data_IF_272991356837
#
_entry.id   IF_272991356837
#
_cell.length_a   1.000
_cell.length_b   1.000
_cell.length_c   1.000
_cell.angle_alpha   90.00
_cell.angle_beta   90.00
_cell.angle_gamma   90.00
#
_symmetry.space_group_name_H-M   'P 1'
#
loop_
_entity.id
_entity.type
_entity.pdbx_description
1 polymer ?
#
# COMPACT_ATOMS: atom_id res chain seq x y z
N UNK A 1 23.05 13.60 -4.74
CA UNK A 1 22.15 14.48 -3.74
C UNK A 1 22.05 13.38 -2.91
N UNK A 2 22.10 14.12 -1.45
CA UNK A 2 21.74 13.31 -0.39
C UNK A 2 20.42 13.09 -0.05
N UNK A 3 19.82 12.14 0.78
CA UNK A 3 18.62 11.60 0.66
C UNK A 3 17.79 12.69 1.22
N UNK A 4 18.30 13.97 2.32
CA UNK A 4 17.51 15.45 2.62
C UNK A 4 17.93 16.48 1.76
N UNK A 5 18.57 16.16 0.51
CA UNK A 5 18.62 17.30 -0.47
C UNK A 5 17.67 16.70 -1.44
N UNK A 6 17.29 15.57 -1.74
CA UNK A 6 16.40 15.29 -2.88
C UNK A 6 14.86 15.30 -2.02
N UNK A 7 14.67 15.28 -0.79
CA UNK A 7 13.63 15.61 -0.23
C UNK A 7 13.13 16.59 0.01
N UNK A 8 14.06 17.66 0.22
CA UNK A 8 13.76 18.89 0.02
C UNK A 8 13.42 19.55 -0.99
N UNK A 9 14.23 19.13 -2.30
CA UNK A 9 13.60 19.62 -3.52
C UNK A 9 12.25 19.22 -3.97
N UNK A 10 12.02 17.95 -3.25
CA UNK A 10 10.65 17.88 -3.57
C UNK A 10 9.79 18.58 -2.86
N UNK A 11 10.08 19.25 -1.63
CA UNK A 11 9.25 20.28 -0.89
C UNK A 11 9.21 21.83 -1.58
N UNK A 12 10.65 22.03 -1.98
CA UNK A 12 10.49 23.28 -3.25
C UNK A 12 9.73 23.12 -4.45
N UNK A 13 9.31 21.73 -4.80
CA UNK A 13 8.75 21.95 -5.98
C UNK A 13 7.15 22.04 -5.57
N UNK A 14 6.67 21.66 -4.30
CA UNK A 14 5.14 21.94 -3.90
C UNK A 14 5.14 23.33 -3.88
N UNK A 15 5.87 24.18 -3.44
CA UNK A 15 5.78 25.33 -3.55
C UNK A 15 6.03 26.46 -5.32
N UNK A 16 6.07 25.68 -6.05
CA UNK A 16 5.95 26.02 -7.31
C UNK A 16 4.56 26.63 -8.08
N UNK A 17 4.79 27.88 -8.57
CA UNK A 17 3.66 28.55 -8.98
C UNK A 17 3.34 27.71 -9.88
N UNK A 18 3.71 26.77 -10.87
CA UNK A 18 3.36 25.99 -11.77
C UNK A 18 1.91 24.86 -10.94
N UNK A 19 0.62 25.09 -11.25
CA UNK A 19 -0.28 24.08 -10.90
C UNK A 19 0.20 22.59 -10.93
N UNK A 20 0.33 21.98 -12.07
CA UNK A 20 0.56 20.95 -12.31
C UNK A 20 1.88 20.30 -11.56
N UNK A 21 2.85 21.09 -11.38
CA UNK A 21 4.38 20.81 -10.51
C UNK A 21 3.88 20.36 -9.28
N UNK A 22 2.88 21.86 -8.91
CA UNK A 22 2.53 21.82 -7.51
C UNK A 22 1.76 20.52 -7.06
N UNK A 23 0.46 20.38 -7.69
CA UNK A 23 -0.40 19.23 -7.26
C UNK A 23 0.35 17.66 -7.27
N UNK A 24 1.79 17.79 -8.32
CA UNK A 24 1.79 16.31 -8.30
C UNK A 24 2.82 16.21 -7.43
N UNK A 25 3.80 17.08 -7.18
CA UNK A 25 4.71 17.17 -5.66
C UNK A 25 3.72 16.93 -4.31
N UNK A 26 2.78 17.80 -4.02
CA UNK A 26 1.84 17.66 -2.77
C UNK A 26 1.69 15.98 -3.08
N UNK A 27 0.74 15.53 -3.96
CA UNK A 27 0.63 13.95 -4.04
C UNK A 27 1.55 12.73 -3.51
N UNK A 28 3.22 13.24 -4.40
CA UNK A 28 3.84 12.56 -3.54
C UNK A 28 4.48 12.66 -1.78
N UNK A 29 4.40 13.76 -1.31
CA UNK A 29 4.77 14.36 -0.27
C UNK A 29 3.48 13.42 0.90
N UNK A 30 2.45 13.88 0.36
CA UNK A 30 1.32 12.93 0.98
C UNK A 30 1.24 11.66 1.54
N UNK A 31 1.66 11.18 0.11
CA UNK A 31 2.01 9.86 0.06
C UNK A 31 3.14 9.04 0.56
N UNK A 32 4.09 9.87 0.52
CA UNK A 32 5.46 9.71 1.21
C UNK A 32 4.96 9.89 3.38
N UNK A 33 4.24 10.84 3.51
CA UNK A 33 3.59 11.07 4.60
C UNK A 33 3.16 9.77 4.40
N UNK A 34 2.30 9.38 4.38
CA UNK A 34 1.24 8.35 4.76
C UNK A 34 2.43 7.10 5.38
N UNK A 35 3.60 6.86 4.36
CA UNK A 35 4.22 5.85 4.24
C UNK A 35 5.10 6.16 6.18
N UNK A 36 5.35 6.84 6.10
CA UNK A 36 5.95 7.89 7.43
C UNK A 36 5.27 7.65 8.89
N UNK A 37 4.11 7.82 8.94
CA UNK A 37 2.57 7.54 9.55
C UNK A 37 2.78 6.33 10.06
N UNK A 38 3.52 5.31 9.21
CA UNK A 38 3.36 3.98 9.48
C UNK A 38 5.02 3.33 9.58
N UNK A 39 5.54 4.30 10.13
CA UNK A 39 6.80 4.03 10.56
C UNK A 39 8.00 3.35 9.52
N UNK A 40 7.18 3.59 8.40
CA UNK A 40 7.82 3.56 7.15
C UNK A 40 8.49 4.49 6.23
N UNK A 41 9.97 4.32 5.78
CA UNK A 41 10.94 4.88 5.44
C UNK A 41 11.19 4.80 3.76
N UNK A 42 10.77 5.29 3.19
CA UNK A 42 10.60 5.39 1.51
C UNK A 42 12.37 5.28 0.98
N UNK A 43 12.69 5.10 -0.19
CA UNK A 43 14.50 4.79 -0.43
C UNK A 43 14.64 6.26 -0.97
N UNK A 44 16.02 6.45 -1.16
CA UNK A 44 16.17 7.89 -1.78
C UNK A 44 15.92 7.53 -3.50
N UNK A 45 15.89 6.40 -4.21
CA UNK A 45 15.50 6.39 -5.39
C UNK A 45 14.24 6.52 -5.58
N UNK A 46 13.11 6.35 -4.32
CA UNK A 46 11.97 6.53 -5.25
C UNK A 46 11.55 8.16 -5.15
N UNK A 47 12.12 8.77 -4.09
CA UNK A 47 12.68 10.24 -3.97
C UNK A 47 12.69 10.74 -5.33
N UNK A 48 14.15 10.33 -6.24
CA UNK A 48 14.49 10.46 -7.26
C UNK A 48 13.22 10.27 -8.75
N UNK A 49 12.67 9.50 -8.38
CA UNK A 49 11.61 9.03 -9.28
C UNK A 49 10.28 9.93 -9.03
N UNK A 50 10.21 10.32 -8.20
CA UNK A 50 8.80 11.07 -7.83
C UNK A 50 9.17 12.57 -8.18
N UNK A 51 11.01 13.09 -8.15
CA UNK A 51 11.26 14.43 -8.41
C UNK A 51 10.68 15.02 -9.78
N UNK A 52 11.68 13.23 -10.58
CA UNK A 52 11.45 13.21 -12.57
C UNK A 52 9.97 13.50 -12.54
N UNK A 53 9.34 13.02 -11.66
CA UNK A 53 8.01 12.50 -12.30
C UNK A 53 6.87 13.79 -12.26
N UNK A 54 7.35 14.65 -11.01
CA UNK A 54 6.85 16.06 -10.68
C UNK A 54 7.28 16.80 -12.07
N UNK A 55 8.68 17.28 -12.74
CA UNK A 55 9.22 17.99 -13.79
C UNK A 55 8.61 17.54 -14.71
N UNK A 56 7.91 16.34 -14.68
CA UNK A 56 7.24 16.03 -16.37
C UNK A 56 8.54 15.33 -17.27
N UNK A 57 9.22 14.71 -16.37
CA UNK A 57 10.34 14.01 -17.26
C UNK A 57 10.24 12.57 -17.75
N UNK A 58 9.41 11.73 -16.49
CA UNK A 58 8.85 10.55 -16.66
C UNK A 58 7.28 10.57 -16.24
N UNK A 59 6.65 9.39 -16.75
CA UNK A 59 4.97 9.31 -16.60
C UNK A 59 5.36 8.62 -15.13
N UNK A 60 3.57 8.41 -14.88
CA UNK A 60 3.77 7.65 -13.63
C UNK A 60 3.97 5.83 -13.97
N UNK A 61 3.21 5.37 -15.12
CA UNK A 61 3.29 4.24 -15.23
C UNK A 61 4.93 3.92 -15.79
N UNK A 62 6.08 4.74 -15.71
CA UNK A 62 7.49 4.50 -16.18
C UNK A 62 8.17 4.51 -14.73
N UNK A 63 8.12 5.30 -13.87
CA UNK A 63 8.11 5.21 -12.51
C UNK A 63 7.70 3.86 -12.09
N UNK A 64 6.66 3.33 -12.06
CA UNK A 64 6.42 2.20 -11.58
C UNK A 64 6.60 1.25 -11.94
N UNK A 65 7.20 0.87 -13.63
CA UNK A 65 8.38 -0.02 -14.36
C UNK A 65 9.33 -0.20 -13.63
N UNK A 66 10.09 1.35 -13.91
CA UNK A 66 11.49 1.24 -13.06
C UNK A 66 11.70 0.89 -11.40
N UNK A 67 10.23 1.51 -11.12
CA UNK A 67 10.26 0.64 -9.25
C UNK A 67 10.47 -0.75 -9.23
N UNK A 68 9.49 -1.07 -10.48
CA UNK A 68 9.27 -2.94 -10.51
C UNK A 68 11.22 -3.48 -10.86
N UNK A 69 11.45 -2.95 -12.05
CA UNK A 69 12.84 -3.48 -12.10
C UNK A 69 14.03 -2.96 -11.13
N UNK A 70 14.18 -2.12 -10.29
CA UNK A 70 15.29 -1.42 -9.23
C UNK A 70 14.97 -3.19 -8.39
N UNK A 71 13.62 -2.97 -8.08
CA UNK A 71 13.60 -3.98 -7.05
C UNK A 71 13.05 -5.29 -7.18
N UNK A 72 13.32 -5.54 -8.40
CA UNK A 72 12.81 -7.02 -8.88
C UNK A 72 13.19 -8.10 -8.12
N UNK A 73 14.61 -8.29 -7.69
CA UNK A 73 15.29 -9.21 -7.13
C UNK A 73 15.32 -9.34 -5.95
N UNK A 74 14.85 -8.09 -5.07
CA UNK A 74 14.69 -7.80 -3.90
C UNK A 74 14.05 -8.85 -3.07
N UNK A 75 14.62 -9.81 -2.43
CA UNK A 75 13.42 -10.85 -1.89
C UNK A 75 12.44 -9.80 -1.64
N UNK A 76 11.11 -10.31 -1.67
CA UNK A 76 10.06 -9.85 -1.21
C UNK A 76 10.15 -10.87 0.02
N UNK A 77 10.62 -10.24 1.43
CA UNK A 77 10.20 -10.41 2.43
C UNK A 77 8.25 -11.15 2.36
N UNK A 78 8.69 -12.26 2.31
CA UNK A 78 6.86 -12.52 3.21
C UNK A 78 7.39 -11.80 4.31
N UNK A 79 7.03 -10.31 4.58
CA UNK A 79 6.56 -9.37 5.33
C UNK A 79 5.56 -9.99 5.25
N UNK A 80 5.01 -11.21 6.53
CA UNK A 80 3.87 -10.83 7.25
C UNK A 80 3.31 -9.72 7.34
N UNK A 81 2.74 -9.34 6.08
CA UNK A 81 2.00 -8.20 5.60
C UNK A 81 0.31 -9.40 5.28
N UNK A 82 0.32 -10.20 6.71
CA UNK A 82 -0.50 -10.61 7.17
C UNK A 82 -1.40 -9.58 7.86
N UNK A 83 -1.75 -7.86 7.89
CA UNK A 83 -3.03 -7.27 7.86
C UNK A 83 -3.60 -7.84 6.30
N UNK A 84 -4.50 -8.95 6.85
CA UNK A 84 -5.37 -9.04 6.53
C UNK A 84 -6.37 -8.58 5.36
N UNK A 85 -5.60 -7.57 4.55
CA UNK A 85 -6.23 -6.52 3.25
C UNK A 85 -5.42 -6.88 2.37
N UNK A 86 -4.54 -8.11 2.18
CA UNK A 86 -3.89 -8.36 0.83
C UNK A 86 -4.93 -9.54 0.01
N UNK A 87 -6.08 -9.88 0.95
CA UNK A 87 -6.67 -10.87 -0.03
C UNK A 87 -6.72 -11.79 -0.72
N UNK A 88 -5.88 -12.61 -0.02
CA UNK A 88 -5.26 -14.12 -0.10
C UNK A 88 -6.88 -14.83 1.01
N UNK A 89 -7.81 -14.73 0.53
CA UNK A 89 -9.08 -15.74 1.19
C UNK A 89 -8.56 -16.70 0.68
N UNK A 90 -8.28 -18.18 1.02
CA UNK A 90 -8.37 -18.77 0.77
C UNK A 90 -10.19 -19.27 0.30
N UNK A 91 -10.63 -19.68 -0.88
CA UNK A 91 -11.83 -19.77 -1.29
C UNK A 91 -11.69 -20.96 -0.33
N UNK A 92 -12.43 -21.45 0.08
CA UNK A 92 -13.13 -23.31 0.88
C UNK A 92 -14.63 -23.48 0.13
N UNK A 93 -14.38 -24.91 -1.37
CA UNK A 93 -15.34 -25.07 -1.17
C UNK A 93 -16.67 -25.31 -0.47
N UNK A 94 -17.31 -25.18 -0.66
CA UNK A 94 -19.17 -25.47 -0.73
C UNK A 94 -19.42 -26.58 0.43
N UNK A 95 -18.54 -28.00 -0.19
CA UNK A 95 -18.87 -29.01 0.20
C UNK A 95 -17.48 -29.44 1.39
N UNK A 96 -16.46 -28.39 1.43
CA UNK A 96 -15.41 -29.12 2.30
C UNK A 96 -15.72 -29.10 3.77
N UNK A 97 -15.64 -29.67 4.69
CA UNK A 97 -15.85 -30.02 5.81
C UNK A 97 -15.45 -28.50 7.01
N UNK A 98 -14.42 -28.13 6.35
CA UNK A 98 -13.81 -26.74 7.34
C UNK A 98 -15.17 -25.60 7.36
N UNK A 99 -15.98 -25.59 6.49
CA UNK A 99 -17.18 -24.99 6.52
C UNK A 99 -17.74 -25.02 7.86
N UNK A 100 -18.33 -26.27 7.94
CA UNK A 100 -19.23 -26.78 9.54
C UNK A 100 -18.23 -26.62 10.47
N UNK A 101 -16.98 -27.16 10.59
CA UNK A 101 -16.13 -26.76 11.57
C UNK A 101 -16.07 -24.82 12.06
N UNK A 102 -16.04 -24.17 10.98
CA UNK A 102 -16.00 -22.54 11.14
C UNK A 102 -17.36 -22.58 11.86
N UNK A 103 -18.27 -22.76 11.61
CA UNK A 103 -19.51 -22.89 11.90
C UNK A 103 -20.24 -23.02 13.29
N UNK A 104 -19.59 -23.76 13.26
CA UNK A 104 -19.50 -24.71 14.77
C UNK A 104 -19.02 -23.23 16.02
N UNK A 105 -17.88 -23.14 15.15
CA UNK A 105 -16.96 -22.41 16.54
C UNK A 105 -17.06 -20.92 16.37
N UNK A 106 -18.45 -20.54 15.63
CA UNK A 106 -18.64 -19.01 15.30
C UNK A 106 -20.08 -19.01 16.21
N UNK A 107 -20.61 -20.41 16.04
CA UNK A 107 -21.96 -20.17 17.03
C UNK A 107 -21.58 -20.12 18.55
N UNK A 108 -20.32 -20.74 18.95
CA UNK A 108 -20.16 -20.83 20.01
C UNK A 108 -19.30 -19.72 20.88
N UNK A 109 -18.50 -18.87 19.67
CA UNK A 109 -18.32 -17.35 19.95
C UNK A 109 -19.05 -16.65 20.03
N UNK A 110 -20.11 -16.89 18.89
CA UNK A 110 -21.08 -15.85 18.76
C UNK A 110 -22.61 -15.56 19.20
N UNK A 111 -23.07 -16.82 19.86
CA UNK A 111 -24.26 -17.09 20.02
C UNK A 111 -25.43 -16.20 19.95
N UNK A 112 -25.30 -15.17 19.86
CA UNK A 112 -26.54 -14.19 19.54
C UNK A 112 -26.87 -13.78 18.06
N UNK A 113 -25.76 -13.95 16.90
CA UNK A 113 -26.03 -14.39 15.64
C UNK A 113 -27.00 -15.14 15.51
N UNK A 114 -26.70 -16.29 15.69
CA UNK A 114 -27.57 -17.00 15.55
C UNK A 114 -28.73 -17.81 16.13
N UNK A 115 -28.85 -17.00 16.99
CA UNK A 115 -30.60 -16.93 17.61
C UNK A 115 -31.45 -16.95 16.78
N UNK A 116 -31.49 -16.57 15.55
CA UNK A 116 -32.85 -16.61 14.57
C UNK A 116 -32.83 -17.39 13.95
N UNK A 117 -31.70 -17.66 13.39
CA UNK A 117 -31.64 -19.20 12.06
C UNK A 117 -32.01 -20.02 13.23
N UNK A 118 -32.49 -20.37 13.78
CA UNK A 118 -32.24 -21.84 15.03
C UNK A 118 -34.08 -21.89 15.09
N UNK A 119 -34.65 -20.57 15.05
CA UNK A 119 -35.97 -20.41 15.19
C UNK A 119 -36.91 -20.74 13.89
N UNK A 120 -36.45 -21.44 13.20
CA UNK A 120 -36.90 -22.05 11.69
C UNK A 120 -37.72 -23.62 11.64
#
# INVERSE_FOLDING_TARGET
MSYKEKYNELVELSHSENFEIKEKADAWLISIGLQGAAELRVSAFLLDLAIRNVKGEITSDEVSQLLNAHYANTPKTETKRSHGLDGDYEIIPPDSPRIKEIEEWSRKIRPGLYTNTDKK
#
